data_IF_888918485539
#
_entry.id   IF_888918485539
#
_cell.length_a   1.000
_cell.length_b   1.000
_cell.length_c   1.000
_cell.angle_alpha   90.00
_cell.angle_beta   90.00
_cell.angle_gamma   90.00
#
_symmetry.space_group_name_H-M   'P 1'
#
loop_
_entity.id
_entity.type
_entity.pdbx_description
1 polymer ?
#
# COMPACT_ATOMS: atom_id res chain seq x y z
N UNK A 1 -49.43 -7.45 -18.01
CA UNK A 1 -48.49 -8.70 -17.51
C UNK A 1 -47.59 -8.32 -18.55
N UNK A 2 -46.22 -8.09 -18.31
CA UNK A 2 -45.30 -8.43 -17.33
C UNK A 2 -44.34 -7.67 -16.74
N UNK A 3 -44.16 -7.13 -15.86
CA UNK A 3 -42.64 -6.52 -15.23
C UNK A 3 -41.79 -6.76 -14.98
N UNK A 4 -40.76 -6.98 -15.79
CA UNK A 4 -39.38 -7.57 -15.67
C UNK A 4 -38.59 -6.10 -15.66
N UNK A 5 -38.30 -5.82 -14.31
CA UNK A 5 -37.31 -5.02 -13.25
C UNK A 5 -35.66 -6.03 -13.82
N UNK A 6 -35.17 -5.44 -14.71
CA UNK A 6 -33.73 -5.94 -14.77
C UNK A 6 -33.13 -5.65 -13.51
N UNK A 7 -33.15 -6.53 -12.71
CA UNK A 7 -32.69 -6.28 -11.28
C UNK A 7 -31.59 -7.18 -11.49
N UNK A 8 -30.35 -6.36 -12.35
CA UNK A 8 -29.04 -6.83 -12.08
C UNK A 8 -29.11 -6.14 -10.62
N UNK A 9 -27.90 -6.99 -9.81
CA UNK A 9 -27.59 -6.88 -8.79
C UNK A 9 -26.85 -6.05 -8.48
N UNK A 10 -26.91 -4.73 -7.90
CA UNK A 10 -26.17 -3.72 -7.84
C UNK A 10 -24.50 -4.35 -7.07
N UNK A 11 -23.69 -4.07 -7.82
CA UNK A 11 -22.29 -4.46 -7.15
C UNK A 11 -22.20 -3.59 -6.10
N UNK A 12 -21.40 -4.08 -5.13
CA UNK A 12 -21.15 -3.31 -4.12
C UNK A 12 -20.45 -2.37 -4.46
N UNK A 13 -21.24 -0.81 -4.49
CA UNK A 13 -20.09 0.43 -4.84
C UNK A 13 -19.10 0.23 -4.34
N UNK A 14 -17.71 0.49 -5.02
CA UNK A 14 -16.68 0.97 -4.22
C UNK A 14 -16.09 1.78 -3.20
N UNK A 15 -16.97 1.17 -2.18
CA UNK A 15 -16.61 2.36 -1.19
C UNK A 15 -15.02 2.70 -0.45
N UNK A 16 -14.29 3.54 -1.49
CA UNK A 16 -13.06 3.82 -1.03
C UNK A 16 -12.69 4.91 -1.72
N UNK A 17 -13.28 5.88 -0.58
CA UNK A 17 -12.54 7.51 -1.23
C UNK A 17 -11.13 7.98 -0.49
N UNK A 18 -10.61 6.33 -0.80
CA UNK A 18 -9.01 6.72 -0.35
C UNK A 18 -8.59 7.11 -1.50
N UNK A 19 -7.52 8.15 -1.71
CA UNK A 19 -6.17 8.33 -2.52
C UNK A 19 -5.47 7.08 -3.34
N UNK A 20 -5.70 6.97 -4.74
CA UNK A 20 -5.20 5.79 -5.34
C UNK A 20 -4.17 5.20 -4.61
N UNK A 21 -4.10 3.84 -4.05
CA UNK A 21 -2.78 3.22 -3.97
C UNK A 21 -2.16 2.51 -5.32
N UNK A 22 -1.26 3.22 -4.96
CA UNK A 22 -0.35 2.39 -6.45
C UNK A 22 0.78 1.46 -5.83
N UNK A 23 0.52 0.43 -6.52
CA UNK A 23 1.44 -0.98 -6.47
C UNK A 23 2.97 -1.10 -7.36
N UNK A 24 3.78 -0.73 -6.91
CA UNK A 24 5.15 -1.05 -7.21
C UNK A 24 5.86 -2.08 -7.40
N UNK A 25 6.54 -3.14 -8.15
CA UNK A 25 7.61 -4.03 -7.81
C UNK A 25 8.65 -3.55 -7.99
N UNK A 26 10.05 -3.75 -7.37
CA UNK A 26 11.14 -3.21 -6.78
C UNK A 26 12.08 -4.40 -6.51
N UNK A 27 13.37 -4.74 -6.86
CA UNK A 27 14.69 -5.29 -6.47
C UNK A 27 15.55 -4.68 -5.27
N UNK A 28 15.82 -5.41 -3.78
CA UNK A 28 16.53 -4.85 -2.94
C UNK A 28 17.58 -6.12 -3.06
N UNK A 29 19.03 -5.86 -2.37
CA UNK A 29 19.97 -6.17 -2.35
C UNK A 29 19.41 -6.72 -1.37
N UNK A 30 20.34 -8.72 -1.24
CA UNK A 30 19.77 -9.18 -0.40
C UNK A 30 20.12 -8.93 1.38
N UNK A 31 21.02 -8.12 0.89
CA UNK A 31 21.19 -8.07 2.74
C UNK A 31 20.33 -6.77 3.20
N UNK A 32 19.75 -5.75 2.18
CA UNK A 32 18.27 -5.27 3.03
C UNK A 32 17.34 -5.72 2.68
N UNK A 33 17.17 -7.06 1.81
CA UNK A 33 15.89 -8.03 2.47
C UNK A 33 15.64 -8.46 3.51
N UNK A 34 16.98 -8.94 3.98
CA UNK A 34 17.13 -9.19 5.57
C UNK A 34 17.16 -8.75 6.40
N UNK A 35 17.39 -7.49 6.60
CA UNK A 35 17.57 -6.13 7.29
C UNK A 35 15.98 -5.67 7.35
N UNK A 36 15.11 -5.69 6.81
CA UNK A 36 13.50 -5.26 6.33
C UNK A 36 12.94 -6.32 7.21
N UNK A 37 13.38 -7.69 6.77
CA UNK A 37 12.38 -8.68 7.52
C UNK A 37 12.41 -8.81 8.82
N UNK A 38 13.89 -8.57 9.48
CA UNK A 38 14.03 -8.34 10.86
C UNK A 38 13.33 -7.35 11.62
N UNK A 39 13.26 -6.09 10.56
CA UNK A 39 12.89 -4.97 11.53
C UNK A 39 11.18 -5.20 11.89
N UNK A 40 10.68 -5.74 10.73
CA UNK A 40 9.40 -5.84 10.77
C UNK A 40 8.84 -6.97 11.56
N UNK A 41 9.72 -7.90 12.43
CA UNK A 41 10.03 -9.09 13.04
C UNK A 41 9.81 -8.21 14.40
N UNK A 42 10.72 -7.61 14.66
CA UNK A 42 11.22 -6.73 15.85
C UNK A 42 10.13 -5.38 16.17
N UNK A 43 9.63 -5.28 15.36
CA UNK A 43 8.56 -4.01 15.04
C UNK A 43 6.88 -4.57 15.24
N UNK A 44 7.08 -5.62 14.92
CA UNK A 44 5.48 -6.70 14.53
C UNK A 44 4.82 -5.29 13.92
N UNK A 45 5.24 -5.44 12.52
CA UNK A 45 4.55 -4.63 11.90
C UNK A 45 5.02 -5.29 10.38
N UNK A 46 4.64 -5.12 9.21
CA UNK A 46 4.76 -5.30 7.80
C UNK A 46 5.98 -5.02 7.03
N UNK A 47 6.77 -6.07 5.65
CA UNK A 47 7.55 -5.37 5.56
C UNK A 47 7.26 -4.03 4.45
N UNK A 48 6.06 -4.44 3.88
CA UNK A 48 5.66 -2.94 3.45
C UNK A 48 5.59 -1.79 3.91
N UNK A 49 5.19 -1.66 5.21
CA UNK A 49 4.96 -0.67 6.13
C UNK A 49 6.37 -0.12 6.38
N UNK A 50 7.03 -1.09 6.58
CA UNK A 50 8.91 -0.78 6.98
C UNK A 50 9.33 0.09 5.63
N UNK A 51 8.96 -0.49 4.39
CA UNK A 51 9.67 0.27 3.12
C UNK A 51 8.74 1.44 3.21
N UNK A 52 7.51 1.69 3.82
CA UNK A 52 6.72 3.09 2.71
C UNK A 52 6.91 3.81 4.10
N UNK A 53 7.26 3.33 5.24
CA UNK A 53 7.93 4.66 6.40
C UNK A 53 9.11 4.80 5.98
N UNK A 54 10.29 4.11 5.73
CA UNK A 54 11.57 4.54 5.17
C UNK A 54 11.53 5.32 3.71
N UNK A 55 10.44 5.31 3.18
CA UNK A 55 10.58 5.78 1.97
C UNK A 55 10.13 7.54 2.11
N UNK A 56 8.77 7.08 2.90
CA UNK A 56 8.23 8.51 3.62
C UNK A 56 9.25 9.47 4.39
N UNK A 57 10.40 8.86 5.39
CA UNK A 57 11.43 9.63 5.82
C UNK A 57 12.50 10.28 4.67
N UNK A 58 12.76 9.55 4.03
CA UNK A 58 13.56 9.71 2.81
C UNK A 58 13.32 10.82 1.90
N UNK A 59 11.50 10.82 1.50
CA UNK A 59 11.08 12.43 1.27
C UNK A 59 11.51 13.31 1.74
N UNK A 60 10.57 13.44 3.32
CA UNK A 60 10.56 14.44 4.15
C UNK A 60 11.97 15.45 4.43
N UNK A 61 13.04 14.36 4.47
CA UNK A 61 14.45 14.47 4.76
C UNK A 61 15.24 15.60 3.26
N UNK A 62 14.39 15.08 2.02
CA UNK A 62 14.38 15.95 0.70
C UNK A 62 14.16 17.10 0.62
N UNK A 63 12.35 16.90 1.43
CA UNK A 63 11.95 18.55 1.19
C UNK A 63 12.65 19.34 2.31
N UNK A 64 13.37 18.84 3.22
CA UNK A 64 14.10 20.03 4.26
C UNK A 64 15.31 20.59 3.39
N UNK A 65 15.82 20.30 2.64
CA UNK A 65 16.77 20.61 1.95
C UNK A 65 16.79 21.41 0.43
N UNK A 66 15.38 21.75 0.38
CA UNK A 66 15.04 22.40 -1.03
C UNK A 66 14.39 23.80 -0.51
#
# INVERSE_FOLDING_TARGET
MDKTENRRKPGRPRSGSGEPEVYATFRLPDSLVQKVRMLAVVERTTQREIVIAALREYLAGRADNC
#
